data_IF_014300453714
#
_entry.id   IF_014300453714
#
_cell.length_a   1.000
_cell.length_b   1.000
_cell.length_c   1.000
_cell.angle_alpha   90.00
_cell.angle_beta   90.00
_cell.angle_gamma   90.00
#
_symmetry.space_group_name_H-M   'P 1'
#
loop_
_entity.id
_entity.type
_entity.pdbx_description
1 polymer ?
#
# COMPACT_ATOMS: atom_id res chain seq x y z
N UNK A 1 2.12 13.48 38.01
CA UNK A 1 1.63 12.02 37.61
C UNK A 1 2.73 11.29 38.00
N UNK A 2 3.13 10.60 39.02
CA UNK A 2 4.37 9.52 39.38
C UNK A 2 4.46 8.49 39.02
N UNK A 3 5.74 7.84 37.53
CA UNK A 3 6.17 7.61 36.93
C UNK A 3 6.87 6.41 38.10
N UNK A 4 6.61 5.16 37.79
CA UNK A 4 7.98 4.10 38.61
C UNK A 4 9.01 4.28 38.38
N UNK A 5 10.01 4.03 39.16
CA UNK A 5 11.59 4.62 38.78
C UNK A 5 12.26 3.61 37.57
N UNK A 6 11.81 2.73 37.34
CA UNK A 6 12.02 1.76 36.08
C UNK A 6 11.52 2.45 34.92
N UNK A 7 10.31 2.84 34.78
CA UNK A 7 9.66 3.50 33.09
C UNK A 7 10.12 4.77 33.35
N UNK A 8 10.59 5.71 34.02
CA UNK A 8 11.61 6.98 34.39
C UNK A 8 12.23 6.95 33.70
N UNK A 9 13.26 5.41 34.08
CA UNK A 9 14.22 5.44 33.43
C UNK A 9 14.22 4.83 31.73
N UNK A 10 13.85 3.90 31.67
CA UNK A 10 13.20 3.99 30.31
C UNK A 10 12.85 5.01 29.47
N UNK A 11 12.26 5.71 30.26
CA UNK A 11 11.45 7.37 29.23
C UNK A 11 12.85 8.09 28.78
N UNK A 12 13.79 8.01 29.88
CA UNK A 12 15.04 9.08 30.00
C UNK A 12 15.94 8.60 29.19
N UNK A 13 16.02 7.26 28.91
CA UNK A 13 16.99 6.62 27.85
C UNK A 13 16.31 6.83 26.43
N UNK A 14 15.06 6.92 26.21
CA UNK A 14 14.47 6.99 25.31
C UNK A 14 14.81 8.01 24.63
N UNK A 15 14.28 9.53 25.58
CA UNK A 15 14.38 10.56 25.40
C UNK A 15 15.90 11.15 24.90
N UNK A 16 16.48 10.58 25.09
CA UNK A 16 17.97 10.74 24.64
C UNK A 16 18.61 10.29 23.12
N UNK A 17 17.93 8.92 22.76
CA UNK A 17 17.99 8.38 22.00
C UNK A 17 17.24 9.34 20.74
N UNK A 18 15.86 9.45 21.24
CA UNK A 18 14.80 10.24 20.20
C UNK A 18 15.27 11.43 19.83
N UNK A 19 16.39 12.44 20.92
CA UNK A 19 16.29 13.52 20.89
C UNK A 19 14.82 14.53 20.81
N UNK A 20 13.83 13.58 21.46
CA UNK A 20 12.60 14.38 22.20
C UNK A 20 12.43 14.69 23.49
N UNK A 21 12.30 15.65 24.03
CA UNK A 21 11.70 15.98 25.62
C UNK A 21 11.23 14.85 26.45
N UNK A 22 11.30 14.30 27.17
CA UNK A 22 10.07 13.45 28.21
C UNK A 22 9.07 13.53 28.43
N UNK A 23 8.68 15.17 27.93
CA UNK A 23 7.50 15.54 28.04
C UNK A 23 6.23 15.24 26.76
N UNK A 24 7.47 15.45 26.32
CA UNK A 24 6.65 14.85 24.27
C UNK A 24 6.74 13.44 24.24
N UNK A 25 7.57 12.54 24.93
CA UNK A 25 7.71 11.16 25.03
C UNK A 25 6.78 10.82 25.80
N UNK A 26 6.07 11.03 27.10
CA UNK A 26 5.13 11.11 27.74
C UNK A 26 3.17 10.97 26.66
N UNK A 27 3.40 12.69 26.28
CA UNK A 27 2.79 12.62 25.84
C UNK A 27 2.27 12.11 24.49
N UNK A 28 2.68 11.61 23.92
CA UNK A 28 3.03 10.48 22.73
C UNK A 28 2.58 9.15 23.59
N UNK A 29 3.18 8.94 24.91
CA UNK A 29 2.69 7.44 25.05
C UNK A 29 1.42 7.48 25.66
N UNK A 30 0.75 8.49 25.98
CA UNK A 30 -0.30 8.90 26.92
C UNK A 30 -1.33 9.07 25.41
N UNK A 31 -1.13 9.45 24.52
CA UNK A 31 -2.04 9.55 23.48
C UNK A 31 -2.40 8.22 22.87
N UNK A 32 -0.79 7.17 22.51
CA UNK A 32 -0.95 5.80 22.01
C UNK A 32 -2.02 5.10 23.11
N UNK A 33 -2.00 5.62 24.28
CA UNK A 33 -2.27 4.63 25.69
C UNK A 33 -4.07 5.16 25.83
N UNK A 34 -4.20 6.34 25.00
CA UNK A 34 -5.51 7.03 24.82
C UNK A 34 -6.58 6.85 23.84
N UNK A 35 -5.78 6.31 22.72
CA UNK A 35 -5.72 5.54 21.14
C UNK A 35 -6.35 4.16 21.22
N UNK A 36 -5.29 3.73 22.09
CA UNK A 36 -5.30 2.25 22.37
C UNK A 36 -7.04 1.78 23.53
N UNK A 37 -7.17 2.41 24.46
CA UNK A 37 -8.21 2.58 25.40
C UNK A 37 -9.95 2.96 24.17
N UNK A 38 -9.27 4.11 23.64
CA UNK A 38 -10.52 3.78 22.81
C UNK A 38 -10.90 2.96 21.42
N UNK A 39 -10.01 2.01 21.50
CA UNK A 39 -9.79 1.33 20.32
C UNK A 39 -9.78 -0.40 20.74
N UNK A 40 -10.50 -0.62 21.89
CA UNK A 40 -11.22 -1.80 22.13
C UNK A 40 -11.92 -1.79 20.75
N UNK A 41 -11.54 -2.85 19.71
CA UNK A 41 -12.42 -3.49 18.34
C UNK A 41 -13.38 -3.71 18.92
N UNK A 42 -14.84 -2.88 18.89
CA UNK A 42 -16.07 -2.87 19.22
C UNK A 42 -16.44 -2.24 18.05
N UNK A 43 -16.07 -2.19 17.25
CA UNK A 43 -16.29 -2.17 15.94
C UNK A 43 -17.00 -3.77 15.39
N UNK A 44 -17.94 -4.22 15.80
CA UNK A 44 -19.10 -5.56 15.09
C UNK A 44 -19.07 -5.35 14.01
N UNK A 45 -17.81 -5.67 13.11
CA UNK A 45 -17.57 -5.63 11.76
C UNK A 45 -18.62 -6.50 11.15
N UNK A 46 -19.74 -6.05 10.71
CA UNK A 46 -21.15 -6.21 9.83
C UNK A 46 -20.58 -6.70 8.54
N UNK A 47 -19.36 -6.80 8.43
CA UNK A 47 -18.89 -6.69 6.92
C UNK A 47 -17.72 -7.70 6.76
N UNK A 48 -17.57 -7.39 6.00
CA UNK A 48 -15.63 -8.74 5.56
C UNK A 48 -14.60 -7.74 6.70
N UNK A 49 -13.73 -8.48 7.00
CA UNK A 49 -12.14 -8.30 7.11
C UNK A 49 -11.35 -7.89 5.69
N UNK A 50 -10.27 -7.16 6.04
CA UNK A 50 -9.32 -7.30 5.27
C UNK A 50 -8.13 -6.73 5.78
N UNK A 51 -7.42 -7.21 5.45
CA UNK A 51 -5.43 -6.48 5.28
C UNK A 51 -5.06 -5.31 4.34
N UNK A 52 -4.31 -4.71 5.06
CA UNK A 52 -3.73 -3.66 4.01
C UNK A 52 -2.36 -3.60 3.87
N UNK A 53 -1.50 -4.37 3.28
CA UNK A 53 -0.53 -4.23 3.07
C UNK A 53 0.54 -3.67 1.66
N UNK A 54 1.80 -2.91 2.47
CA UNK A 54 2.70 -1.49 1.43
C UNK A 54 1.66 -0.67 1.43
N UNK A 55 0.87 0.26 3.27
CA UNK A 55 -0.19 0.79 2.94
C UNK A 55 -0.04 2.26 2.70
N UNK A 56 1.12 2.85 2.45
CA UNK A 56 1.18 3.90 2.28
C UNK A 56 0.92 4.71 3.13
N UNK A 57 0.14 5.54 2.53
CA UNK A 57 -0.84 7.16 3.94
C UNK A 57 -2.30 6.20 4.04
N UNK A 58 -2.65 5.00 3.65
CA UNK A 58 -3.78 4.25 3.82
C UNK A 58 -5.26 4.49 2.33
N UNK A 59 -4.46 5.02 1.29
CA UNK A 59 -5.95 4.89 0.18
C UNK A 59 -6.56 4.13 0.24
N UNK A 60 -5.99 2.37 0.12
CA UNK A 60 -6.89 1.08 -0.09
C UNK A 60 -7.85 1.00 1.22
N UNK A 61 -7.28 1.50 2.31
CA UNK A 61 -8.26 0.83 3.38
C UNK A 61 -9.25 2.21 3.35
N UNK A 62 -9.18 3.31 2.98
CA UNK A 62 -10.28 3.68 2.75
C UNK A 62 -11.09 3.87 2.01
N UNK A 63 -10.77 3.09 0.61
CA UNK A 63 -11.57 2.13 -0.36
C UNK A 63 -12.19 1.08 0.84
N UNK A 64 -11.91 0.11 0.97
CA UNK A 64 -12.14 -1.02 1.53
C UNK A 64 -13.38 -0.74 2.98
N UNK A 65 -12.93 0.35 3.36
CA UNK A 65 -13.48 0.75 4.65
C UNK A 65 -15.15 1.23 3.95
N UNK A 66 -14.59 2.39 3.16
CA UNK A 66 -15.85 2.85 2.46
C UNK A 66 -17.24 1.71 1.60
N UNK A 67 -16.45 0.64 1.65
CA UNK A 67 -17.33 -0.57 1.23
C UNK A 67 -17.98 -1.50 2.40
N UNK A 68 -17.77 -1.07 3.54
CA UNK A 68 -18.14 -1.60 4.54
C UNK A 68 -17.10 -2.60 5.07
N UNK A 69 -15.56 -2.61 5.03
CA UNK A 69 -14.81 -3.38 5.34
C UNK A 69 -14.55 -2.83 6.62
N UNK A 70 -13.44 -4.32 7.44
CA UNK A 70 -12.68 -3.56 8.55
C UNK A 70 -11.26 -4.06 8.14
N UNK A 71 -10.63 -3.33 8.47
CA UNK A 71 -8.95 -2.93 8.64
C UNK A 71 -8.78 -4.01 9.90
N UNK A 72 -8.25 -4.95 10.25
CA UNK A 72 -7.93 -5.55 10.90
C UNK A 72 -6.34 -5.94 11.07
N UNK A 73 -5.48 -6.11 9.66
CA UNK A 73 -4.24 -5.10 9.82
C UNK A 73 -3.18 -4.74 9.12
N UNK A 74 -2.63 -3.75 9.30
CA UNK A 74 -1.93 -3.27 8.30
C UNK A 74 0.01 -3.35 8.07
N UNK A 75 0.75 -2.99 6.92
CA UNK A 75 1.77 -2.89 7.29
C UNK A 75 2.37 -2.28 6.02
N UNK A 76 3.68 -1.37 6.50
CA UNK A 76 4.28 0.06 5.54
C UNK A 76 5.54 -0.23 6.67
N UNK A 77 6.50 -0.15 5.52
CA UNK A 77 7.43 0.01 6.43
C UNK A 77 8.56 1.14 6.03
N UNK A 78 7.76 2.58 5.17
CA UNK A 78 8.31 4.04 5.34
C UNK A 78 7.45 5.28 6.29
N UNK A 79 8.95 5.30 7.20
CA UNK A 79 8.39 5.96 8.71
C UNK A 79 7.49 7.15 8.37
N UNK A 80 7.47 7.81 7.56
CA UNK A 80 6.73 9.14 6.96
C UNK A 80 5.49 8.66 6.85
N UNK A 81 5.26 7.53 5.87
CA UNK A 81 3.88 7.05 5.38
C UNK A 81 3.37 6.45 7.07
N UNK A 82 3.65 5.63 7.63
CA UNK A 82 3.36 5.15 8.63
C UNK A 82 2.76 6.22 9.84
N UNK A 83 3.72 7.54 10.20
CA UNK A 83 3.03 8.96 10.42
C UNK A 83 1.81 9.52 10.32
N UNK A 84 1.27 9.70 8.94
CA UNK A 84 0.28 9.84 7.89
C UNK A 84 -0.84 8.93 8.45
N UNK A 85 -0.57 7.66 7.94
CA UNK A 85 -1.44 6.36 8.31
C UNK A 85 -1.87 6.89 9.21
N UNK A 86 -0.71 6.97 10.61
CA UNK A 86 -1.52 7.09 11.91
C UNK A 86 -1.82 8.10 12.49
N UNK A 87 -2.05 9.12 11.61
CA UNK A 87 -2.64 10.21 11.93
C UNK A 87 -3.75 10.79 11.48
N UNK A 88 -4.05 9.68 10.32
CA UNK A 88 -5.44 9.34 9.66
C UNK A 88 -6.44 8.44 10.20
N UNK A 89 -5.60 6.84 10.95
CA UNK A 89 -6.43 6.29 11.50
C UNK A 89 -6.54 5.73 12.82
N UNK A 90 -4.98 6.59 13.29
CA UNK A 90 -4.85 6.15 14.82
C UNK A 90 -4.48 4.64 14.83
N UNK A 91 -4.26 3.99 14.10
CA UNK A 91 -3.53 2.39 14.37
C UNK A 91 -2.20 2.97 13.41
N UNK A 92 -0.94 2.21 14.39
CA UNK A 92 0.38 1.92 13.58
C UNK A 92 0.56 0.87 12.78
N UNK A 93 0.79 0.99 11.45
CA UNK A 93 1.15 -0.29 10.39
C UNK A 93 2.51 -0.60 11.09
N UNK A 94 2.46 -2.34 10.92
CA UNK A 94 3.77 -2.62 11.22
C UNK A 94 4.35 -2.04 10.16
N UNK A 95 5.83 -2.89 10.32
CA UNK A 95 7.02 -2.38 9.68
C UNK A 95 7.16 -2.99 7.82
N UNK A 96 8.60 -3.60 8.38
CA UNK A 96 9.24 -4.37 7.10
C UNK A 96 8.25 -5.97 7.11
N UNK A 97 7.84 -5.79 6.20
CA UNK A 97 7.04 -7.13 5.64
C UNK A 97 7.96 -8.30 5.49
N UNK A 98 9.24 -8.25 5.33
CA UNK A 98 10.03 -9.60 4.97
C UNK A 98 10.69 -10.06 6.65
N UNK A 99 10.20 -8.96 7.36
CA UNK A 99 10.55 -9.75 9.01
C UNK A 99 9.10 -10.38 9.68
N UNK A 100 8.08 -9.97 9.22
CA UNK A 100 6.37 -10.30 9.68
C UNK A 100 6.50 -11.83 9.40
N UNK A 101 6.07 -12.78 10.41
CA UNK A 101 5.84 -13.99 10.21
C UNK A 101 4.76 -14.32 9.88
N UNK A 102 4.26 -14.91 8.58
CA UNK A 102 2.73 -14.91 8.07
C UNK A 102 1.70 -15.55 9.23
N UNK A 103 2.04 -16.49 10.20
CA UNK A 103 1.21 -16.57 11.10
C UNK A 103 0.58 -15.58 11.91
N UNK A 104 1.20 -14.57 11.98
CA UNK A 104 0.91 -13.96 13.43
C UNK A 104 -0.07 -12.60 12.49
N UNK A 105 -0.05 -12.68 11.15
CA UNK A 105 -0.79 -11.88 10.77
C UNK A 105 -2.64 -12.28 11.10
N UNK A 106 -3.03 -11.55 11.24
CA UNK A 106 -5.06 -11.97 11.47
C UNK A 106 -5.26 -13.02 10.40
N UNK A 107 -6.45 -13.38 10.64
CA UNK A 107 -7.16 -13.89 9.67
C UNK A 107 -7.80 -13.12 9.07
N UNK A 108 -7.92 -12.87 7.85
CA UNK A 108 -8.63 -12.18 6.89
C UNK A 108 -9.67 -12.50 5.94
N UNK A 109 -10.77 -12.17 5.30
CA UNK A 109 -11.50 -12.38 3.98
C UNK A 109 -10.82 -11.88 2.94
N UNK A 110 -9.94 -10.58 3.20
CA UNK A 110 -9.68 -10.00 1.27
C UNK A 110 -8.28 -9.76 2.18
N UNK A 111 -6.99 -10.03 1.25
CA UNK A 111 -5.74 -9.52 0.92
C UNK A 111 -5.80 -8.29 0.13
N UNK A 112 -5.59 -7.21 0.71
CA UNK A 112 -5.04 -5.66 -0.26
C UNK A 112 -4.17 -5.23 -0.36
N UNK A 113 -2.90 -4.88 -1.66
CA UNK A 113 -1.73 -4.66 -1.21
C UNK A 113 -1.50 -3.89 -2.90
N UNK A 114 -0.87 -2.97 -2.67
CA UNK A 114 -0.05 -1.83 -3.60
C UNK A 114 1.28 -1.86 -3.79
N UNK A 115 1.80 -3.12 -3.83
CA UNK A 115 2.85 -3.64 -3.76
C UNK A 115 4.24 -3.17 -4.92
N UNK A 116 5.54 -2.25 -4.53
CA UNK A 116 6.21 -1.65 -5.24
C UNK A 116 6.55 -2.34 -6.99
N UNK A 117 6.83 -1.48 -7.75
CA UNK A 117 7.41 -2.21 -8.87
C UNK A 117 8.89 -2.30 -9.25
N UNK A 118 9.44 -3.45 -8.10
CA UNK A 118 10.98 -4.07 -8.08
C UNK A 118 10.96 -5.12 -9.36
N UNK A 119 12.36 -4.72 -9.90
CA UNK A 119 12.73 -5.43 -10.66
C UNK A 119 13.23 -6.83 -10.50
N UNK A 120 12.35 -8.24 -11.06
CA UNK A 120 12.35 -9.30 -10.88
C UNK A 120 13.85 -9.80 -11.00
N UNK A 121 14.51 -10.06 -10.31
CA UNK A 121 15.63 -10.97 -10.48
C UNK A 121 15.62 -12.47 -10.96
N UNK A 122 15.41 -12.09 -12.42
CA UNK A 122 15.36 -12.94 -13.23
C UNK A 122 15.58 -14.57 -13.55
N UNK A 123 16.93 -14.34 -12.79
CA UNK A 123 18.24 -15.16 -12.91
C UNK A 123 17.72 -16.50 -12.08
N UNK A 124 16.96 -16.40 -10.96
CA UNK A 124 16.55 -17.48 -10.38
C UNK A 124 15.54 -18.66 -10.79
N UNK A 125 14.70 -17.56 -11.42
CA UNK A 125 13.02 -18.27 -11.98
C UNK A 125 13.60 -19.16 -13.46
N UNK A 126 14.75 -18.30 -14.30
CA UNK A 126 15.11 -19.38 -15.45
C UNK A 126 15.59 -20.00 -14.91
N UNK A 127 16.28 -20.39 -14.42
CA UNK A 127 17.60 -21.56 -13.89
C UNK A 127 16.41 -22.73 -13.43
N UNK A 128 15.23 -22.27 -13.09
CA UNK A 128 14.91 -23.28 -12.00
C UNK A 128 13.92 -23.86 -13.64
N UNK A 129 12.99 -23.52 -14.27
CA UNK A 129 12.19 -24.07 -15.33
C UNK A 129 13.29 -24.95 -16.34
N UNK A 130 14.25 -24.50 -16.31
CA UNK A 130 15.38 -24.99 -17.39
C UNK A 130 16.07 -26.86 -16.69
N UNK A 131 15.99 -26.34 -14.87
CA UNK A 131 16.18 -28.18 -14.58
C UNK A 131 15.09 -29.22 -14.32
N UNK A 132 13.88 -28.14 -14.63
CA UNK A 132 12.76 -29.71 -14.46
C UNK A 132 12.15 -29.51 -13.02
N UNK A 133 12.75 -28.76 -12.16
CA UNK A 133 12.39 -28.47 -10.68
C UNK A 133 11.20 -27.57 -10.06
N UNK A 134 10.02 -28.37 -10.05
CA UNK A 134 9.51 -27.42 -9.14
C UNK A 134 9.96 -26.09 -8.79
N UNK A 135 9.25 -25.26 -8.93
CA UNK A 135 9.26 -23.84 -8.87
C UNK A 135 8.48 -23.54 -7.10
N UNK A 136 9.70 -24.11 -6.17
CA UNK A 136 8.35 -23.96 -4.73
C UNK A 136 8.77 -22.29 -4.48
N UNK A 137 7.93 -22.14 -3.30
CA UNK A 137 8.30 -20.80 -2.71
C UNK A 137 9.11 -20.58 -1.60
N UNK A 138 9.89 -21.49 -1.44
CA UNK A 138 10.71 -21.68 -0.03
C UNK A 138 12.27 -21.76 -0.86
N UNK A 139 12.46 -20.13 -1.92
CA UNK A 139 13.56 -20.00 -2.30
C UNK A 139 14.13 -18.53 -2.04
N UNK A 140 14.79 -18.19 -1.05
CA UNK A 140 15.45 -17.26 -0.10
C UNK A 140 15.79 -16.01 -0.98
N UNK A 141 16.04 -16.72 -2.30
CA UNK A 141 17.23 -15.96 -3.37
C UNK A 141 15.92 -14.67 -4.33
N UNK A 142 14.48 -15.28 -4.18
CA UNK A 142 13.43 -14.17 -5.26
C UNK A 142 12.86 -12.59 -4.53
N UNK A 143 14.45 -11.89 -3.83
CA UNK A 143 13.90 -11.05 -3.16
C UNK A 143 12.63 -10.46 -3.82
N UNK A 144 11.89 -9.91 -4.17
CA UNK A 144 11.16 -9.27 -4.26
C UNK A 144 9.84 -9.17 -3.50
N UNK A 145 9.46 -7.88 -2.88
CA UNK A 145 7.72 -7.93 -1.87
C UNK A 145 6.94 -8.70 -2.37
N UNK A 146 6.67 -8.61 -3.67
CA UNK A 146 5.43 -9.84 -4.54
C UNK A 146 5.73 -11.47 -4.01
N UNK A 147 6.81 -11.60 -3.68
CA UNK A 147 6.89 -13.14 -3.15
C UNK A 147 6.52 -12.65 -1.67
N UNK A 148 6.68 -11.96 -0.94
CA UNK A 148 5.74 -11.92 0.66
C UNK A 148 4.29 -12.04 0.28
N UNK A 149 3.85 -11.31 -0.66
CA UNK A 149 2.52 -11.37 -1.14
C UNK A 149 1.96 -13.28 -0.81
N UNK A 150 2.47 -13.55 -1.86
CA UNK A 150 2.73 -14.81 -2.12
C UNK A 150 2.63 -15.71 -1.26
N UNK A 151 3.73 -15.43 -0.28
CA UNK A 151 3.83 -15.68 1.50
C UNK A 151 2.26 -15.92 1.99
N UNK A 152 2.19 -14.63 2.28
CA UNK A 152 0.84 -14.52 3.28
C UNK A 152 -0.02 -15.08 2.29
N UNK A 153 -0.59 -15.05 0.91
CA UNK A 153 -1.23 -15.63 0.37
C UNK A 153 -1.18 -17.25 0.54
N UNK A 154 -0.65 -17.79 0.65
CA UNK A 154 -0.17 -19.24 0.74
C UNK A 154 -0.48 -19.40 2.33
N UNK A 155 -0.06 -19.03 3.19
CA UNK A 155 -0.48 -19.03 4.80
C UNK A 155 -1.83 -18.59 5.26
N UNK A 156 -2.26 -17.58 4.96
CA UNK A 156 -3.70 -17.26 5.40
C UNK A 156 -4.97 -17.30 4.43
N UNK A 157 -4.65 -17.85 3.60
CA UNK A 157 -5.35 -18.00 2.11
C UNK A 157 -7.01 -17.53 2.11
N UNK A 158 -6.81 -16.30 2.52
CA UNK A 158 -8.08 -15.24 2.35
C UNK A 158 -9.21 -15.43 1.31
N UNK A 159 -10.68 -15.31 1.11
CA UNK A 159 -11.43 -15.44 0.11
C UNK A 159 -10.85 -15.34 -1.44
N UNK A 160 -10.58 -13.78 -1.28
CA UNK A 160 -10.03 -12.96 -2.53
C UNK A 160 -8.74 -11.91 -1.64
N UNK A 161 -7.93 -11.52 -2.89
CA UNK A 161 -7.08 -10.53 -2.99
C UNK A 161 -7.91 -9.28 -4.33
N UNK A 162 -7.26 -8.42 -3.59
CA UNK A 162 -7.10 -7.24 -4.42
C UNK A 162 -5.45 -6.82 -4.78
N UNK A 163 -4.63 -6.63 -5.76
CA UNK A 163 -3.32 -6.47 -5.60
C UNK A 163 -3.34 -4.83 -6.56
N UNK A 164 -2.22 -4.43 -6.51
CA UNK A 164 -2.64 -3.22 -7.38
C UNK A 164 -0.78 -2.51 -8.02
N UNK A 165 -0.64 -2.02 -8.85
CA UNK A 165 0.66 -1.53 -9.65
C UNK A 165 0.84 -0.98 -10.85
N UNK A 166 1.54 -0.14 -11.22
CA UNK A 166 1.77 0.52 -12.37
C UNK A 166 1.41 -0.06 -13.69
N UNK A 167 1.00 0.78 -14.58
CA UNK A 167 0.07 -0.04 -16.06
C UNK A 167 1.39 -0.84 -16.62
N UNK A 168 2.58 -0.18 -16.55
CA UNK A 168 3.94 -0.85 -17.06
C UNK A 168 4.50 -1.91 -16.81
N UNK A 169 3.79 -2.42 -14.91
CA UNK A 169 3.95 -4.12 -15.07
C UNK A 169 3.95 -4.92 -15.82
N UNK A 170 2.93 -4.67 -16.70
CA UNK A 170 2.37 -5.54 -18.35
C UNK A 170 3.04 -5.99 -18.74
N UNK A 171 3.89 -4.68 -19.69
CA UNK A 171 4.72 -4.62 -20.43
C UNK A 171 6.85 -5.09 -19.48
N UNK A 172 6.35 -4.44 -18.44
CA UNK A 172 7.98 -5.04 -18.02
C UNK A 172 8.80 -6.05 -18.32
N UNK A 173 9.60 -6.10 -18.95
CA UNK A 173 10.75 -7.50 -19.36
C UNK A 173 10.06 -8.06 -20.62
N UNK A 174 9.40 -7.42 -21.34
CA UNK A 174 8.60 -7.77 -22.64
C UNK A 174 7.43 -8.92 -21.82
N UNK A 175 6.75 -8.63 -21.10
CA UNK A 175 5.29 -8.94 -20.11
C UNK A 175 5.83 -10.40 -19.59
N UNK A 176 7.64 -11.05 -19.32
CA UNK A 176 7.44 -11.96 -18.88
C UNK A 176 7.41 -11.98 -17.03
N UNK A 177 7.52 -10.66 -16.52
CA UNK A 177 7.01 -10.18 -15.17
C UNK A 177 5.93 -10.50 -14.95
N UNK A 178 4.53 -10.09 -15.78
CA UNK A 178 3.35 -10.49 -15.44
C UNK A 178 3.05 -11.92 -15.94
N UNK A 179 3.69 -12.44 -16.18
CA UNK A 179 3.44 -13.76 -16.49
C UNK A 179 3.40 -14.68 -15.49
N UNK A 180 5.04 -14.29 -14.74
CA UNK A 180 5.67 -14.80 -13.56
C UNK A 180 5.01 -14.69 -12.12
N UNK A 181 3.73 -13.27 -12.58
CA UNK A 181 2.77 -13.13 -11.29
C UNK A 181 1.74 -13.74 -11.52
N UNK A 182 0.99 -13.77 -12.69
CA UNK A 182 -0.13 -14.61 -12.51
C UNK A 182 0.30 -15.81 -12.70
N UNK A 183 1.10 -16.75 -12.97
CA UNK A 183 1.17 -18.24 -13.02
C UNK A 183 1.64 -18.11 -10.76
N UNK A 184 2.03 -17.12 -10.66
CA UNK A 184 2.38 -17.84 -9.05
C UNK A 184 1.27 -17.74 -8.45
N UNK A 185 0.52 -16.92 -8.93
CA UNK A 185 -1.13 -16.80 -7.99
C UNK A 185 -2.06 -17.89 -8.76
N UNK A 186 -2.10 -18.29 -9.64
CA UNK A 186 -2.57 -19.50 -10.30
C UNK A 186 -2.17 -21.01 -9.43
N UNK A 187 -0.91 -20.84 -9.14
CA UNK A 187 -0.30 -22.06 -8.65
C UNK A 187 -0.40 -21.89 -6.64
N UNK A 188 -1.09 -20.98 -6.51
CA UNK A 188 -1.58 -20.17 -5.11
C UNK A 188 -3.37 -21.02 -5.21
N UNK A 189 -4.01 -21.58 -6.12
CA UNK A 189 -5.06 -21.87 -6.66
C UNK A 189 -6.35 -20.82 -6.66
N UNK A 190 -5.97 -20.08 -6.71
CA UNK A 190 -6.40 -18.42 -7.00
C UNK A 190 -7.03 -17.84 -8.66
N UNK A 191 -8.29 -18.21 -8.47
CA UNK A 191 -8.92 -17.69 -10.43
C UNK A 191 -8.81 -16.40 -10.33
N UNK A 192 -7.59 -15.70 -11.32
CA UNK A 192 -7.53 -14.54 -11.14
C UNK A 192 -7.85 -13.73 -12.44
N UNK A 193 -7.82 -12.23 -12.35
CA UNK A 193 -8.84 -11.71 -13.30
C UNK A 193 -8.00 -9.76 -13.13
N UNK A 194 -7.58 -9.10 -14.25
CA UNK A 194 -6.92 -8.26 -13.78
C UNK A 194 -7.61 -7.14 -15.44
N UNK A 195 -7.44 -5.95 -14.66
CA UNK A 195 -7.87 -4.52 -15.67
C UNK A 195 -7.08 -3.29 -15.47
N UNK A 196 -6.63 -2.76 -16.47
CA UNK A 196 -5.94 -1.52 -16.22
C UNK A 196 -6.94 -0.48 -16.12
N UNK A 197 -6.91 0.66 -15.26
CA UNK A 197 -8.41 1.41 -14.93
C UNK A 197 -7.29 2.77 -15.01
N UNK A 198 -8.03 3.70 -15.01
CA UNK A 198 -7.11 5.50 -15.04
C UNK A 198 -8.26 5.91 -14.59
N UNK A 199 -7.65 6.58 -13.28
CA UNK A 199 -8.25 7.37 -12.57
C UNK A 199 -9.12 8.40 -13.01
N UNK A 200 -8.23 8.89 -14.52
CA UNK A 200 -9.20 10.60 -14.76
C UNK A 200 -10.29 10.59 -14.82
N UNK A 201 -11.32 9.27 -14.80
CA UNK A 201 -12.81 9.00 -14.97
C UNK A 201 -13.44 9.35 -13.52
N UNK A 202 -12.58 9.56 -12.46
CA UNK A 202 -13.58 9.78 -11.24
C UNK A 202 -12.55 10.62 -10.28
N UNK A 203 -10.86 10.94 -11.04
CA UNK A 203 -10.40 12.39 -10.17
C UNK A 203 -9.95 13.01 -11.09
N UNK A 204 -9.44 14.47 -11.13
CA UNK A 204 -8.97 14.87 -11.98
C UNK A 204 -6.87 14.74 -12.38
N UNK A 205 -6.48 14.00 -12.15
CA UNK A 205 -5.08 12.84 -12.65
C UNK A 205 -5.97 11.98 -13.37
N UNK A 206 -4.54 11.85 -14.51
CA UNK A 206 -4.28 10.59 -15.25
C UNK A 206 -3.57 10.04 -14.45
N UNK A 207 -3.95 8.80 -14.27
CA UNK A 207 -3.20 7.60 -13.30
C UNK A 207 -3.75 6.68 -13.67
N UNK A 208 -2.87 5.53 -14.69
CA UNK A 208 -3.27 4.22 -15.07
C UNK A 208 -2.53 3.22 -13.99
N UNK A 209 -3.25 2.37 -13.52
CA UNK A 209 -2.85 1.40 -12.39
C UNK A 209 -3.39 -0.45 -12.92
N UNK A 210 -2.67 -1.45 -12.96
CA UNK A 210 -3.37 -2.28 -13.26
C UNK A 210 -3.51 -2.89 -11.61
N UNK A 211 -4.95 -3.57 -11.79
CA UNK A 211 -5.58 -3.57 -11.05
C UNK A 211 -5.94 -5.42 -10.72
N UNK A 212 -5.74 -6.34 -10.67
CA UNK A 212 -5.69 -7.86 -9.95
C UNK A 212 -6.00 -8.28 -9.25
N UNK A 213 -7.42 -9.02 -9.48
CA UNK A 213 -7.99 -9.42 -8.56
C UNK A 213 -8.06 -11.28 -8.43
N UNK A 214 -8.39 -11.78 -7.17
CA UNK A 214 -7.92 -12.85 -7.23
C UNK A 214 -9.18 -13.71 -6.16
N UNK A 215 -9.87 -14.49 -6.65
CA UNK A 215 -10.74 -15.38 -5.73
C UNK A 215 -10.11 -16.68 -5.66
N UNK A 216 -10.41 -17.61 -4.32
CA UNK A 216 -9.86 -18.91 -3.72
C UNK A 216 -10.84 -19.51 -4.42
N UNK A 217 -9.84 -20.44 -5.59
CA UNK A 217 -10.83 -21.63 -6.23
C UNK A 217 -11.62 -22.91 -4.79
N UNK A 218 -10.95 -22.67 -4.12
CA UNK A 218 -11.64 -23.89 -3.29
C UNK A 218 -12.75 -23.40 -2.53
N UNK A 219 -13.18 -22.40 -2.40
CA UNK A 219 -14.14 -21.26 -1.79
C UNK A 219 -14.94 -21.37 -2.86
N UNK A 220 -14.89 -20.36 -4.26
CA UNK A 220 -15.68 -20.39 -5.25
C UNK A 220 -15.72 -21.65 -6.55
N UNK A 221 -14.95 -22.14 -6.79
CA UNK A 221 -14.82 -23.14 -7.94
C UNK A 221 -14.09 -22.77 -8.74
N UNK A 222 -13.88 -23.52 -10.07
CA UNK A 222 -13.41 -23.14 -11.05
C UNK A 222 -13.92 -22.01 -11.69
N UNK A 223 -15.23 -21.91 -12.09
CA UNK A 223 -16.37 -21.43 -12.97
C UNK A 223 -16.57 -19.82 -12.13
N UNK A 224 -16.17 -19.78 -11.25
CA UNK A 224 -15.95 -18.03 -10.56
C UNK A 224 -15.30 -16.88 -11.63
N UNK A 225 -16.84 -15.97 -11.71
CA UNK A 225 -16.55 -15.44 -12.33
C UNK A 225 -16.76 -13.27 -11.75
N UNK A 226 -15.98 -12.92 -12.45
CA UNK A 226 -15.48 -10.98 -12.15
C UNK A 226 -15.96 -10.39 -13.33
N UNK A 227 -16.28 -9.42 -13.06
CA UNK A 227 -16.41 -7.96 -14.59
C UNK A 227 -15.58 -7.08 -13.22
N UNK A 228 -14.72 -5.69 -13.71
CA UNK A 228 -14.78 -5.00 -12.98
C UNK A 228 -15.83 -3.56 -13.98
N UNK A 229 -16.65 -3.85 -12.90
CA UNK A 229 -17.89 -2.64 -13.41
C UNK A 229 -17.29 -1.01 -12.64
N UNK A 230 -16.81 -0.64 -13.74
CA UNK A 230 -16.38 0.70 -13.81
C UNK A 230 -17.51 2.14 -13.81
N UNK A 231 -17.53 3.22 -13.21
CA UNK A 231 -18.77 3.48 -13.52
C UNK A 231 -18.25 5.31 -13.51
N UNK A 232 -17.40 5.83 -14.33
CA UNK A 232 -16.83 7.21 -14.35
C UNK A 232 -17.74 8.02 -14.15
N UNK A 233 -17.19 9.07 -13.77
CA UNK A 233 -18.36 10.38 -13.28
C UNK A 233 -18.89 10.87 -14.93
N UNK A 234 -19.99 10.94 -14.63
CA UNK A 234 -20.64 12.04 -16.41
C UNK A 234 -19.92 12.88 -16.48
N UNK A 235 -19.42 14.14 -15.53
CA UNK A 235 -18.66 14.89 -16.09
C UNK A 235 -16.70 14.98 -15.22
N UNK A 236 -16.38 14.49 -16.28
CA UNK A 236 -14.76 14.27 -15.91
C UNK A 236 -14.18 15.47 -14.89
N UNK A 237 -13.73 15.18 -13.73
CA UNK A 237 -13.40 16.08 -12.52
C UNK A 237 -12.12 17.02 -13.16
N UNK A 238 -11.77 18.46 -13.26
CA UNK A 238 -10.94 19.39 -12.98
C UNK A 238 -10.52 19.51 -11.77
N UNK A 239 -9.12 20.10 -12.01
CA UNK A 239 -8.08 20.58 -10.87
C UNK A 239 -9.06 21.28 -9.65
N UNK A 240 -9.67 22.42 -10.56
CA UNK A 240 -10.50 23.47 -10.21
C UNK A 240 -11.66 22.90 -8.64
N UNK A 241 -11.78 21.62 -9.02
CA UNK A 241 -13.17 21.04 -8.12
C UNK A 241 -12.66 20.57 -6.92
N UNK A 242 -11.09 20.27 -6.76
CA UNK A 242 -10.29 20.05 -5.48
C UNK A 242 -9.29 21.30 -4.51
N UNK A 243 -9.26 22.05 -5.46
CA UNK A 243 -8.32 23.03 -4.86
C UNK A 243 -9.17 23.78 -3.25
N UNK A 244 -8.31 23.52 -2.69
CA UNK A 244 -8.82 24.33 -1.59
C UNK A 244 -9.19 26.18 -1.55
N UNK A 245 -10.31 26.81 -0.94
CA UNK A 245 -10.49 27.90 -1.08
C UNK A 245 -9.68 28.64 -0.17
N UNK A 246 -9.22 28.42 0.84
CA UNK A 246 -8.06 28.88 1.63
C UNK A 246 -6.99 28.05 2.31
N UNK A 247 -5.69 28.47 1.98
CA UNK A 247 -4.84 28.12 1.87
C UNK A 247 -3.86 29.02 2.61
N UNK A 248 -3.10 28.09 3.90
CA UNK A 248 -1.82 29.15 4.67
C UNK A 248 -0.60 29.30 4.35
N UNK A 249 -0.81 30.79 4.13
CA UNK A 249 0.67 31.32 3.82
C UNK A 249 1.86 30.24 3.44
N UNK A 250 2.34 29.64 4.62
CA UNK A 250 3.49 28.60 4.52
C UNK A 250 3.36 27.38 3.51
N UNK A 251 2.31 27.37 2.69
CA UNK A 251 2.03 26.54 1.48
C UNK A 251 2.41 27.23 0.57
N UNK A 252 2.78 28.52 0.08
CA UNK A 252 2.35 29.72 -1.00
C UNK A 252 4.28 29.42 -0.98
N UNK A 253 4.65 29.46 -2.41
CA UNK A 253 6.31 29.45 -3.03
C UNK A 253 6.31 30.71 -2.71
N UNK A 254 8.18 30.87 -2.22
CA UNK A 254 8.52 32.03 -2.26
C UNK A 254 8.67 32.52 -3.96
N UNK A 255 8.18 34.11 -3.99
CA UNK A 255 8.52 34.62 -6.00
C UNK A 255 9.79 34.31 -6.10
N UNK A 256 11.00 34.10 -5.43
CA UNK A 256 11.91 33.70 -6.15
C UNK A 256 11.93 32.11 -6.39
N UNK A 257 11.77 31.74 -5.90
CA UNK A 257 11.07 30.13 -6.13
C UNK A 257 10.16 29.91 -6.89
N UNK A 258 8.87 30.79 -7.19
CA UNK A 258 8.46 30.93 -8.68
C UNK A 258 8.89 31.11 -9.80
N UNK A 259 9.75 32.42 -10.05
CA UNK A 259 10.07 32.40 -10.61
C UNK A 259 11.15 31.69 -11.31
N UNK A 260 12.06 30.89 -10.28
CA UNK A 260 12.75 29.75 -10.77
C UNK A 260 12.01 28.85 -11.64
N UNK A 261 10.94 27.98 -10.85
CA UNK A 261 10.22 26.94 -11.53
C UNK A 261 9.40 28.02 -12.97
N UNK A 262 9.55 28.77 -13.29
CA UNK A 262 8.66 29.31 -14.71
C UNK A 262 10.01 29.50 -15.62
N UNK A 263 11.42 29.77 -15.47
CA UNK A 263 12.20 29.93 -16.02
C UNK A 263 12.03 28.57 -16.35
N UNK A 264 12.53 27.64 -15.31
CA UNK A 264 12.61 26.04 -15.60
C UNK A 264 12.00 25.51 -16.41
N UNK A 265 10.37 25.81 -16.57
CA UNK A 265 9.57 25.33 -17.15
C UNK A 265 9.82 25.61 -18.59
N UNK A 266 10.35 27.17 -18.80
CA UNK A 266 10.37 27.79 -20.25
C UNK A 266 11.55 27.28 -21.25
N UNK A 267 12.88 26.93 -20.49
CA UNK A 267 13.82 26.60 -20.78
C UNK A 267 13.56 24.32 -21.15
N UNK A 268 12.94 24.07 -20.90
CA UNK A 268 12.18 22.61 -21.15
C UNK A 268 11.49 22.62 -22.02
N UNK A 269 10.41 23.18 -22.09
CA UNK A 269 9.84 23.82 -23.24
C UNK A 269 10.72 24.02 -24.97
N UNK A 270 11.16 24.85 -24.73
CA UNK A 270 12.57 25.20 -25.95
C UNK A 270 12.95 23.94 -25.99
N UNK A 271 13.33 23.17 -25.43
CA UNK A 271 14.29 22.11 -25.24
C UNK A 271 13.06 20.94 -25.85
N UNK A 272 12.03 21.36 -25.92
CA UNK A 272 10.86 20.15 -27.06
C UNK A 272 10.65 18.66 -25.68
N UNK A 273 11.02 19.09 -24.51
CA UNK A 273 10.64 18.07 -23.18
C UNK A 273 9.74 18.54 -22.76
N UNK A 274 8.38 19.16 -23.33
CA UNK A 274 6.99 19.08 -23.09
C UNK A 274 6.87 20.14 -21.76
N UNK A 275 6.01 20.45 -20.88
CA UNK A 275 5.79 21.27 -20.35
C UNK A 275 5.54 20.15 -18.40
N UNK A 276 6.32 20.82 -17.73
CA UNK A 276 5.88 20.45 -16.39
C UNK A 276 6.52 21.21 -15.47
N UNK A 277 6.20 21.48 -13.85
CA UNK A 277 6.98 22.26 -13.01
C UNK A 277 7.81 21.39 -11.93
N UNK A 278 7.65 19.64 -12.49
CA UNK A 278 8.67 18.90 -11.46
C UNK A 278 9.51 17.88 -12.00
#
# INVERSE_FOLDING_TARGET
>A
IRVDDDIYKELSDYSVVSGQSMQDCLSVAIRQMLVKAKEEPSQDCNGYTFIDLFAGIGGMRLAFESAGGCCVYSNEWNKYSQQTYYANFGVQPDGDITKVQAESIPDHDILVAGFPCQPFSIAGVSKKNSLGRATGFEDKTQGTLFFDVCRILKAKRPKAFMLENVKNLCSHDKGRTFQIIQESLRELNYKVFFQIIDGKGYVPQHRERIVIVGFDKERYGENVSFSFDLHPLKKQPVVRDILEKEVSEKYTLSDKLWIYLQNYAAKHREAGNGFGYG
#
